data_IF_741345740122
#
_entry.id   IF_741345740122
#
_cell.length_a   1.000
_cell.length_b   1.000
_cell.length_c   1.000
_cell.angle_alpha   90.00
_cell.angle_beta   90.00
_cell.angle_gamma   90.00
#
_symmetry.space_group_name_H-M   'P 1'
#
loop_
_entity.id
_entity.type
_entity.pdbx_description
1 polymer ?
#
# COMPACT_ATOMS: atom_id res chain seq x y z
N UNK A 1 -7.54 -5.98 -18.00
CA UNK A 1 -7.34 -5.93 -17.92
C UNK A 1 -7.22 -5.44 -16.41
N UNK A 2 -7.14 -5.68 -16.85
CA UNK A 2 -7.51 -5.15 -15.98
C UNK A 2 -7.32 -4.74 -14.56
N UNK A 3 -6.67 -4.99 -14.38
CA UNK A 3 -6.01 -5.35 -13.46
C UNK A 3 -5.46 -3.95 -13.06
N UNK A 4 -6.00 -3.43 -13.12
CA UNK A 4 -5.77 -2.52 -13.00
C UNK A 4 -5.19 -2.17 -11.60
N UNK A 5 -3.99 -1.61 -11.06
CA UNK A 5 -3.82 -1.97 -9.29
C UNK A 5 -4.51 -0.70 -9.05
N UNK A 6 -4.97 0.55 -9.63
CA UNK A 6 -5.51 1.87 -9.56
C UNK A 6 -6.57 1.34 -8.66
N UNK A 7 -7.73 0.38 -9.29
CA UNK A 7 -9.13 -0.58 -8.18
C UNK A 7 -8.81 -0.93 -7.11
N UNK A 8 -7.69 -1.25 -6.98
CA UNK A 8 -7.69 -1.99 -5.63
C UNK A 8 -7.42 -1.09 -4.57
N UNK A 9 -8.09 -1.35 -3.06
CA UNK A 9 -7.95 -1.02 -2.13
C UNK A 9 -6.41 -1.47 -1.32
N UNK A 10 -6.20 -0.57 -0.62
CA UNK A 10 -4.90 -0.55 0.11
C UNK A 10 -4.82 -2.39 0.42
N UNK A 11 -5.87 -2.36 1.35
CA UNK A 11 -5.91 -3.84 2.13
C UNK A 11 -6.01 -5.03 1.03
N UNK A 12 -6.77 -5.12 -0.13
CA UNK A 12 -6.80 -6.38 -1.34
C UNK A 12 -5.02 -6.28 -1.62
N UNK A 13 -4.56 -4.45 -1.90
CA UNK A 13 -3.45 -4.93 -2.58
C UNK A 13 -2.19 -5.22 -1.56
N UNK A 14 -2.62 -5.23 0.17
CA UNK A 14 -1.44 -5.77 1.00
C UNK A 14 -1.48 -7.13 1.11
N UNK A 15 -2.73 -7.45 1.11
CA UNK A 15 -3.00 -8.81 0.87
C UNK A 15 -2.09 -10.00 -0.15
N UNK A 16 -2.48 -9.36 -1.57
CA UNK A 16 -1.77 -10.24 -2.39
C UNK A 16 -0.12 -9.89 -2.44
N UNK A 17 0.22 -8.66 -2.12
CA UNK A 17 1.71 -8.27 -1.57
C UNK A 17 2.09 -9.48 -0.94
N UNK A 18 1.48 -9.70 0.00
CA UNK A 18 1.98 -10.33 1.35
C UNK A 18 2.00 -12.25 0.78
N UNK A 19 0.90 -12.75 -0.16
CA UNK A 19 1.07 -14.07 -0.70
C UNK A 19 1.90 -13.93 -1.41
N UNK A 20 2.69 -12.95 -2.88
CA UNK A 20 3.80 -13.07 -3.36
C UNK A 20 5.23 -13.31 -2.45
N UNK A 21 4.82 -12.35 -1.34
CA UNK A 21 6.30 -12.32 -0.64
C UNK A 21 6.28 -14.27 0.25
N UNK A 22 5.29 -14.39 0.32
CA UNK A 22 5.36 -15.81 1.03
C UNK A 22 5.83 -16.92 -0.11
N UNK A 23 5.17 -16.65 -0.82
CA UNK A 23 5.65 -17.55 -2.16
C UNK A 23 6.72 -17.55 -2.88
N UNK A 24 7.57 -16.02 -2.36
CA UNK A 24 9.24 -15.98 -2.96
C UNK A 24 9.62 -16.72 -1.59
N UNK A 25 9.62 -16.71 -0.80
CA UNK A 25 10.07 -16.96 0.52
C UNK A 25 10.37 -18.48 0.60
N UNK A 26 9.19 -19.20 0.07
CA UNK A 26 8.96 -20.46 -0.05
C UNK A 26 9.74 -21.15 -1.42
N UNK A 27 10.53 -20.47 -2.03
CA UNK A 27 11.47 -20.75 -2.84
C UNK A 27 11.53 -21.62 -3.95
N UNK A 28 10.16 -22.25 -4.60
CA UNK A 28 9.83 -23.41 -5.35
C UNK A 28 9.22 -22.67 -6.44
N UNK A 29 9.32 -21.61 -6.64
CA UNK A 29 9.05 -21.08 -7.77
C UNK A 29 9.99 -21.47 -8.84
N UNK A 30 9.68 -21.54 -10.10
CA UNK A 30 10.84 -21.78 -11.00
C UNK A 30 10.69 -19.78 -11.59
N UNK A 31 12.23 -19.81 -12.19
CA UNK A 31 12.83 -18.47 -11.85
C UNK A 31 11.88 -17.97 -12.88
N UNK A 32 11.44 -17.97 -14.13
CA UNK A 32 10.44 -16.77 -14.66
C UNK A 32 9.07 -16.41 -13.71
N UNK A 33 8.76 -17.53 -13.54
CA UNK A 33 7.66 -17.19 -11.93
C UNK A 33 7.81 -16.54 -11.55
N UNK A 34 9.30 -16.59 -10.63
CA UNK A 34 9.93 -15.97 -9.43
C UNK A 34 9.65 -14.54 -9.95
N UNK A 35 10.40 -13.64 -11.32
CA UNK A 35 10.26 -12.76 -11.61
C UNK A 35 8.87 -11.93 -11.84
N UNK A 36 8.26 -12.89 -12.03
CA UNK A 36 7.28 -12.11 -12.62
C UNK A 36 6.01 -11.69 -11.35
N UNK A 37 6.68 -12.90 -10.49
CA UNK A 37 5.94 -12.43 -8.39
C UNK A 37 6.37 -10.96 -7.98
N UNK A 38 7.98 -10.61 -8.37
CA UNK A 38 8.55 -9.54 -7.97
C UNK A 38 8.33 -8.56 -8.72
N UNK A 39 8.29 -8.65 -10.28
CA UNK A 39 7.41 -7.18 -10.54
C UNK A 39 6.19 -6.81 -10.11
N UNK A 40 5.58 -8.18 -10.36
CA UNK A 40 4.05 -7.64 -9.27
C UNK A 40 4.09 -7.11 -8.03
N UNK A 41 4.66 -7.86 -7.18
CA UNK A 41 5.07 -6.88 -6.11
C UNK A 41 5.50 -6.06 -6.10
N UNK A 42 6.79 -6.04 -6.77
CA UNK A 42 7.16 -4.10 -6.78
C UNK A 42 5.75 -2.92 -7.13
N UNK A 43 4.86 -3.50 -8.34
CA UNK A 43 3.93 -2.75 -8.27
C UNK A 43 2.73 -2.44 -7.51
N UNK A 44 2.21 -3.65 -6.43
CA UNK A 44 1.84 -3.57 -5.66
C UNK A 44 2.29 -2.78 -4.50
N UNK A 45 3.68 -2.59 -4.43
CA UNK A 45 4.32 -2.39 -3.10
C UNK A 45 4.34 -0.63 -3.38
N UNK A 46 4.45 0.10 -4.76
CA UNK A 46 4.40 1.11 -4.87
C UNK A 46 2.85 1.84 -4.92
N UNK A 47 1.66 0.75 -4.90
CA UNK A 47 0.54 1.47 -4.99
C UNK A 47 0.16 1.16 -3.67
N UNK A 48 0.67 0.30 -2.64
CA UNK A 48 0.26 0.72 -1.27
C UNK A 48 1.01 2.24 -0.62
N UNK A 49 2.14 2.24 -1.49
CA UNK A 49 3.08 3.50 -0.98
C UNK A 49 1.98 4.80 -1.17
N UNK A 50 1.53 4.58 -2.12
CA UNK A 50 0.67 5.93 -3.06
C UNK A 50 -0.50 5.76 -2.09
N UNK A 51 -1.24 4.81 -1.61
CA UNK A 51 -1.94 5.19 -0.85
C UNK A 51 -1.75 5.46 0.89
N UNK A 52 -0.82 5.11 0.80
CA UNK A 52 -0.15 5.52 2.33
C UNK A 52 0.15 6.94 2.38
N UNK A 53 0.53 7.70 1.53
CA UNK A 53 1.18 8.94 1.23
C UNK A 53 -0.45 9.33 1.01
N UNK A 54 -1.23 9.11 0.27
CA UNK A 54 -2.65 9.88 0.12
C UNK A 54 -2.96 10.09 1.58
N UNK A 55 -3.28 8.80 2.04
CA UNK A 55 -3.50 8.88 3.43
C UNK A 55 -3.53 9.89 4.62
N UNK A 56 -1.75 9.69 4.29
CA UNK A 56 -0.94 10.71 5.25
C UNK A 56 -1.18 12.33 5.08
N UNK A 57 -1.77 12.34 4.05
CA UNK A 57 -1.85 13.72 3.47
C UNK A 57 -2.83 14.13 3.94
N UNK A 58 -4.54 13.06 3.76
CA UNK A 58 -5.40 14.01 4.37
C UNK A 58 -5.44 14.32 5.94
N UNK A 59 -4.84 13.23 6.37
CA UNK A 59 -4.26 13.52 8.24
C UNK A 59 -3.71 14.49 7.99
N UNK A 60 -2.81 15.14 7.44
CA UNK A 60 -2.07 16.14 7.66
C UNK A 60 -3.03 17.02 7.33
N UNK A 61 -3.92 17.20 7.02
CA UNK A 61 -4.90 18.57 6.16
C UNK A 61 -5.89 18.34 7.26
N UNK A 62 -6.24 17.17 7.86
CA UNK A 62 -7.10 17.52 9.16
C UNK A 62 -6.36 18.52 10.08
N UNK A 63 -5.34 17.48 10.65
CA UNK A 63 -4.63 18.40 11.62
C UNK A 63 -4.45 19.55 11.20
N UNK A 64 -4.01 20.10 10.33
CA UNK A 64 -3.74 21.89 10.24
C UNK A 64 -5.03 22.29 10.44
N UNK A 65 -5.94 21.93 9.77
CA UNK A 65 -6.84 22.69 9.80
C UNK A 65 -8.38 23.15 10.92
N UNK A 66 -7.77 21.65 11.81
CA UNK A 66 -8.37 21.48 13.20
C UNK A 66 -7.09 22.22 14.50
N UNK A 67 -5.59 22.09 13.98
CA UNK A 67 -4.38 22.77 14.62
C UNK A 67 -4.95 24.19 15.12
N UNK A 68 -5.51 24.72 14.54
CA UNK A 68 -5.69 26.37 14.69
C UNK A 68 -6.97 26.48 15.82
N UNK A 69 -7.44 25.03 15.88
CA UNK A 69 -8.23 25.33 17.14
C UNK A 69 -8.74 23.97 17.89
N UNK A 70 -8.69 22.49 17.38
CA UNK A 70 -9.16 21.94 18.34
C UNK A 70 -8.04 20.74 18.32
N UNK A 71 -7.09 20.49 17.48
CA UNK A 71 -6.68 19.40 17.49
C UNK A 71 -6.03 19.29 18.43
N UNK A 72 -5.27 20.70 18.85
CA UNK A 72 -4.12 20.32 19.71
C UNK A 72 -4.71 19.78 21.27
N UNK A 73 -6.08 20.33 21.23
CA UNK A 73 -6.55 20.46 22.45
C UNK A 73 -6.95 18.63 22.96
N UNK A 74 -7.39 18.00 21.72
CA UNK A 74 -7.84 16.53 21.75
C UNK A 74 -6.97 16.06 21.63
N UNK A 75 -5.58 16.26 21.41
CA UNK A 75 -4.43 15.81 21.74
C UNK A 75 -4.16 15.32 22.77
N UNK A 76 -4.26 16.74 23.44
CA UNK A 76 -3.59 17.04 24.84
C UNK A 76 -4.43 16.10 25.80
#
# INVERSE_FOLDING_TARGET
MSDTLAGLSFEDALAELERIVRGLEGGQQKLEDAIACYERGTMLRRHCEAKLAEAEARVQAIVERADGSLALKAVE
#
